data_IF_508919380380
#
_entry.id   IF_508919380380
#
_cell.length_a   1.000
_cell.length_b   1.000
_cell.length_c   1.000
_cell.angle_alpha   90.00
_cell.angle_beta   90.00
_cell.angle_gamma   90.00
#
_symmetry.space_group_name_H-M   'P 1'
#
loop_
_entity.id
_entity.type
_entity.pdbx_description
1 polymer ?
#
# COMPACT_ATOMS: atom_id res chain seq x y z
N UNK A 1 -13.07 5.90 -9.75
CA UNK A 1 -11.58 5.68 -10.53
C UNK A 1 -11.82 4.35 -11.10
N UNK A 2 -11.38 4.09 -12.40
CA UNK A 2 -11.27 2.73 -12.55
C UNK A 2 -9.75 2.03 -12.57
N UNK A 3 -9.61 0.93 -11.83
CA UNK A 3 -8.97 0.03 -12.56
C UNK A 3 -9.57 -1.17 -13.49
N UNK A 4 -8.60 -1.14 -14.86
CA UNK A 4 -9.21 -2.36 -15.72
C UNK A 4 -9.16 -3.50 -15.32
N UNK A 5 -9.14 -4.63 -16.09
CA UNK A 5 -9.24 -6.52 -15.67
C UNK A 5 -7.54 -6.16 -16.17
N UNK A 6 -6.91 -7.41 -15.60
CA UNK A 6 -5.82 -7.62 -15.66
C UNK A 6 -5.46 -8.80 -15.63
N UNK A 7 -4.40 -9.72 -15.62
CA UNK A 7 -3.63 -11.29 -15.46
C UNK A 7 -2.17 -10.50 -15.55
N UNK A 8 -2.00 -11.92 -14.90
CA UNK A 8 -0.36 -11.93 -15.13
C UNK A 8 -0.02 -13.73 -15.03
N UNK A 9 0.46 -14.13 -15.79
CA UNK A 9 1.09 -15.40 -16.15
C UNK A 9 2.27 -15.72 -16.07
N UNK A 10 3.10 -16.66 -15.56
CA UNK A 10 4.33 -17.31 -15.82
C UNK A 10 4.47 -18.38 -16.38
N UNK A 11 5.54 -18.89 -17.20
CA UNK A 11 5.29 -20.49 -18.02
C UNK A 11 3.75 -21.49 -18.20
N UNK A 12 3.10 -20.68 -18.48
CA UNK A 12 1.69 -21.25 -18.85
C UNK A 12 0.83 -20.97 -17.59
N UNK A 13 1.26 -20.55 -16.36
CA UNK A 13 0.21 -20.44 -14.85
C UNK A 13 0.02 -19.25 -15.02
N UNK A 14 -1.35 -18.94 -14.67
CA UNK A 14 -1.94 -17.79 -14.36
C UNK A 14 -1.27 -17.54 -12.77
N UNK A 15 -1.11 -16.63 -12.33
CA UNK A 15 -0.73 -16.76 -11.02
C UNK A 15 -1.63 -15.58 -10.54
N UNK A 16 -2.36 -14.63 -11.39
CA UNK A 16 -3.15 -13.72 -11.04
C UNK A 16 -4.25 -13.16 -11.80
N UNK A 17 -5.19 -12.96 -12.09
CA UNK A 17 -6.72 -12.54 -12.60
C UNK A 17 -7.54 -11.93 -11.86
N UNK A 18 -7.32 -10.41 -12.22
CA UNK A 18 -8.03 -9.56 -12.09
C UNK A 18 -9.16 -8.95 -12.39
N UNK A 19 -10.75 -8.76 -12.24
CA UNK A 19 -11.94 -8.70 -13.26
C UNK A 19 -11.78 -6.63 -13.14
N UNK A 20 -10.89 -5.94 -12.94
CA UNK A 20 -11.16 -4.77 -12.85
C UNK A 20 -11.87 -4.28 -11.88
N UNK A 21 -12.35 -2.86 -11.05
CA UNK A 21 -13.08 -2.61 -10.04
C UNK A 21 -12.98 -1.08 -10.16
N UNK A 22 -13.91 -0.34 -9.49
CA UNK A 22 -14.40 0.92 -9.61
C UNK A 22 -13.13 1.36 -8.59
N UNK A 23 -12.69 2.54 -7.85
CA UNK A 23 -12.41 2.90 -6.78
C UNK A 23 -12.96 4.53 -6.62
N UNK A 24 -13.13 4.46 -5.35
CA UNK A 24 -13.88 5.97 -5.03
C UNK A 24 -12.79 6.58 -4.42
N UNK A 25 -13.17 8.28 -4.59
CA UNK A 25 -12.24 9.02 -4.09
C UNK A 25 -12.03 9.31 -2.41
N UNK A 26 -10.99 8.93 -2.12
CA UNK A 26 -11.22 9.09 -0.52
C UNK A 26 -11.11 8.43 0.17
N UNK A 27 -11.27 7.01 -0.12
CA UNK A 27 -11.31 5.49 0.34
C UNK A 27 -9.80 4.61 0.49
N UNK A 28 -9.88 4.16 1.51
CA UNK A 28 -8.88 3.37 1.33
C UNK A 28 -9.58 1.65 1.42
N UNK A 29 -8.86 0.99 0.31
CA UNK A 29 -8.99 -0.37 0.13
C UNK A 29 -8.23 -1.27 0.66
N UNK A 30 -8.09 -2.37 1.91
CA UNK A 30 -7.37 -3.06 2.30
C UNK A 30 -7.60 -4.23 1.13
N UNK A 31 -5.59 -4.98 1.16
CA UNK A 31 -6.12 -6.30 0.07
C UNK A 31 -5.28 -6.93 1.22
N UNK A 32 -6.13 -8.38 1.58
CA UNK A 32 -5.75 -9.21 2.43
C UNK A 32 -6.06 -10.23 1.94
N UNK A 33 -5.26 -11.51 2.62
CA UNK A 33 -4.77 -12.67 1.80
C UNK A 33 -3.48 -14.13 1.54
N UNK A 34 -3.66 -15.03 2.25
CA UNK A 34 -2.24 -15.70 2.34
C UNK A 34 -1.19 -15.57 1.20
N UNK A 35 0.63 -15.65 2.12
CA UNK A 35 1.21 -15.50 1.14
C UNK A 35 0.99 -16.45 0.13
N UNK A 36 1.71 -15.57 -1.31
CA UNK A 36 1.96 -16.68 -2.48
C UNK A 36 0.14 -16.05 -3.07
N UNK A 37 -0.67 -16.11 -2.76
CA UNK A 37 -2.68 -15.42 -3.12
C UNK A 37 -2.17 -14.32 -4.11
N UNK A 38 -1.35 -13.68 -4.11
CA UNK A 38 -1.39 -12.71 -5.58
C UNK A 38 -1.35 -11.24 -5.49
N UNK A 39 -0.81 -10.95 -4.03
CA UNK A 39 -1.23 -9.50 -3.45
C UNK A 39 -0.58 -8.19 -4.04
N UNK A 40 0.98 -8.70 -4.02
CA UNK A 40 2.26 -8.18 -4.33
C UNK A 40 2.62 -7.77 -5.43
N UNK A 41 2.23 -9.36 -6.66
CA UNK A 41 1.60 -9.03 -7.74
C UNK A 41 1.12 -7.98 -8.80
N UNK A 42 -0.16 -8.21 -7.60
CA UNK A 42 -1.41 -7.45 -8.08
C UNK A 42 -0.88 -5.69 -8.09
N UNK A 43 -0.31 -5.76 -6.89
CA UNK A 43 0.65 -3.80 -6.84
C UNK A 43 1.43 -3.69 -7.63
N UNK A 44 2.13 -4.72 -8.17
CA UNK A 44 3.54 -4.36 -9.25
C UNK A 44 3.07 -4.28 -10.67
N UNK A 45 2.07 -5.17 -11.14
CA UNK A 45 0.89 -5.00 -12.55
C UNK A 45 0.36 -3.97 -12.29
N UNK A 46 -0.62 -3.27 -11.25
CA UNK A 46 -1.02 -2.22 -11.47
C UNK A 46 -0.23 -1.20 -11.49
N UNK A 47 1.06 -0.69 -11.40
CA UNK A 47 1.45 0.33 -11.10
C UNK A 47 2.71 0.14 -11.68
N UNK A 48 2.89 -0.88 -13.17
CA UNK A 48 3.62 -1.04 -14.26
C UNK A 48 4.92 -1.57 -13.78
N UNK A 49 5.31 -1.47 -12.52
CA UNK A 49 6.76 -2.23 -11.90
C UNK A 49 7.07 -3.61 -12.82
N UNK A 50 6.08 -4.24 -12.99
CA UNK A 50 5.58 -5.95 -13.74
C UNK A 50 4.69 -5.22 -14.72
N UNK A 51 5.17 -6.14 -15.90
CA UNK A 51 4.01 -5.85 -16.98
C UNK A 51 3.04 -7.27 -17.02
N UNK A 52 1.61 -6.64 -17.39
CA UNK A 52 0.75 -7.80 -17.22
C UNK A 52 0.63 -8.30 -18.23
N UNK A 53 -0.15 -9.53 -19.00
CA UNK A 53 -0.25 -10.27 -19.76
C UNK A 53 -0.49 -9.37 -20.95
N UNK A 54 -1.74 -8.32 -20.99
CA UNK A 54 -2.07 -7.78 -21.77
C UNK A 54 -0.81 -5.79 -21.70
N UNK A 55 -0.86 -5.38 -22.45
CA UNK A 55 0.06 -4.43 -22.74
C UNK A 55 -0.71 -3.20 -22.74
N UNK A 56 -0.11 -2.23 -21.71
CA UNK A 56 -1.50 -0.95 -21.15
C UNK A 56 -0.95 -0.48 -19.42
N UNK A 57 -1.48 0.84 -19.42
CA UNK A 57 -1.53 0.93 -18.08
C UNK A 57 -3.28 0.81 -17.59
N UNK A 58 -3.42 0.11 -16.44
CA UNK A 58 -4.34 -0.20 -15.41
C UNK A 58 -5.30 0.66 -15.04
N UNK A 59 -4.91 2.18 -14.89
CA UNK A 59 -4.99 3.24 -14.26
C UNK A 59 -4.67 4.47 -15.24
N UNK A 60 -5.66 4.51 -16.65
CA UNK A 60 -5.23 4.99 -17.37
C UNK A 60 -5.30 6.50 -17.19
N UNK A 61 -4.49 7.62 -17.51
CA UNK A 61 -4.85 8.74 -17.30
C UNK A 61 -4.88 9.66 -15.68
N UNK A 62 -4.13 8.44 -14.91
CA UNK A 62 -4.01 8.96 -13.42
C UNK A 62 -2.57 8.89 -12.67
N UNK A 63 -2.53 9.76 -11.73
CA UNK A 63 -1.08 10.16 -11.36
C UNK A 63 -1.44 8.63 -10.18
N UNK A 64 -0.28 7.87 -9.80
CA UNK A 64 0.03 6.59 -9.43
C UNK A 64 1.18 6.74 -8.36
N UNK A 65 1.24 6.78 -7.02
CA UNK A 65 2.23 6.91 -5.79
C UNK A 65 2.88 5.58 -5.46
N UNK A 66 3.54 4.58 -5.50
CA UNK A 66 3.82 3.40 -4.82
C UNK A 66 4.97 3.40 -4.20
N UNK A 67 4.72 2.73 -3.30
CA UNK A 67 6.11 2.05 -1.70
C UNK A 67 5.92 0.99 -1.97
N UNK A 68 6.66 0.08 -2.83
CA UNK A 68 7.17 -1.24 -2.68
C UNK A 68 7.54 -1.95 -1.25
N UNK A 69 7.00 -3.30 -1.30
CA UNK A 69 7.63 -3.78 0.13
C UNK A 69 9.30 -3.43 0.53
N UNK A 70 9.66 -3.49 -0.35
CA UNK A 70 11.24 -3.69 -0.07
C UNK A 70 11.83 -1.89 -0.30
N UNK A 71 11.80 -1.48 1.07
CA UNK A 71 12.22 0.02 1.08
C UNK A 71 13.73 0.27 0.48
N UNK A 72 14.02 1.59 -0.68
CA UNK A 72 15.06 1.59 -0.87
C UNK A 72 15.49 3.30 -0.10
N UNK A 73 16.90 2.94 0.25
CA UNK A 73 17.42 4.63 0.70
C UNK A 73 18.42 4.55 -0.02
N UNK A 74 18.45 6.28 -0.87
CA UNK A 74 19.53 6.50 -1.78
C UNK A 74 21.02 6.46 -0.80
N UNK A 75 22.21 6.65 -1.09
CA UNK A 75 22.97 7.13 -0.58
C UNK A 75 23.65 8.54 -0.37
N UNK A 76 22.24 9.39 0.48
CA UNK A 76 22.46 10.64 0.75
C UNK A 76 21.88 11.01 1.97
N UNK A 77 21.47 12.39 2.50
CA UNK A 77 20.63 12.52 4.13
C UNK A 77 19.24 11.96 3.97
N UNK A 78 18.97 11.71 4.82
CA UNK A 78 17.33 11.17 5.14
C UNK A 78 16.52 12.33 4.51
N UNK A 79 16.73 13.75 4.61
CA UNK A 79 16.11 15.08 4.26
C UNK A 79 16.14 14.99 2.61
N UNK A 80 17.60 14.83 2.14
CA UNK A 80 17.73 14.63 0.76
C UNK A 80 16.53 13.91 0.24
N UNK A 81 16.69 12.16 0.76
CA UNK A 81 15.60 11.25 0.25
C UNK A 81 14.37 11.90 0.17
N UNK A 82 14.19 12.24 1.37
CA UNK A 82 11.90 12.99 1.47
C UNK A 82 12.16 13.86 0.12
N UNK A 83 13.15 14.64 0.07
CA UNK A 83 13.14 16.04 -1.06
C UNK A 83 13.14 15.02 -2.45
N UNK A 84 13.11 14.09 -3.20
CA UNK A 84 13.53 13.02 -4.28
C UNK A 84 11.75 13.48 -4.15
N UNK A 85 10.90 13.13 -3.31
CA UNK A 85 9.74 13.20 -3.74
C UNK A 85 9.04 14.90 -3.97
N UNK A 86 9.54 15.26 -3.76
CA UNK A 86 9.00 17.00 -3.82
C UNK A 86 9.89 18.12 -3.01
N UNK A 87 9.56 19.31 -3.63
CA UNK A 87 10.85 20.35 -3.43
C UNK A 87 9.99 21.01 -2.00
N UNK A 88 9.10 21.22 -1.44
CA UNK A 88 8.58 21.69 -0.43
C UNK A 88 9.53 21.46 1.29
N UNK A 89 10.53 22.43 1.39
CA UNK A 89 11.13 21.91 2.56
C UNK A 89 10.14 21.96 3.93
N UNK A 90 9.25 23.03 3.84
CA UNK A 90 8.37 23.07 5.07
C UNK A 90 7.57 21.68 5.34
N UNK A 91 7.14 20.97 4.34
CA UNK A 91 6.06 19.64 4.07
C UNK A 91 7.32 18.84 4.51
N UNK A 92 8.28 18.60 4.10
CA UNK A 92 9.82 17.32 4.60
C UNK A 92 9.67 17.59 6.02
N UNK A 93 9.45 18.72 6.55
CA UNK A 93 10.01 18.92 7.91
C UNK A 93 8.91 18.26 8.93
N UNK A 94 7.93 19.02 7.84
CA UNK A 94 6.49 18.17 8.81
C UNK A 94 6.21 17.04 8.88
N UNK A 95 6.60 16.17 7.52
CA UNK A 95 6.44 14.72 7.53
C UNK A 95 7.56 13.89 8.38
N UNK A 96 8.89 14.47 8.22
CA UNK A 96 9.89 13.61 9.28
C UNK A 96 9.20 13.40 10.73
N UNK A 97 8.66 14.57 11.07
CA UNK A 97 8.35 14.66 12.43
C UNK A 97 6.81 13.85 12.81
N UNK A 98 6.19 13.63 11.68
CA UNK A 98 4.94 12.97 11.49
C UNK A 98 5.33 11.38 11.70
N UNK A 99 6.45 11.03 11.54
CA UNK A 99 6.78 9.57 11.41
C UNK A 99 7.70 9.55 12.54
N UNK A 100 8.15 10.36 13.40
CA UNK A 100 9.53 10.46 14.28
C UNK A 100 10.94 10.37 13.93
N UNK A 101 11.08 10.95 12.61
CA UNK A 101 12.61 10.67 12.26
C UNK A 101 13.23 12.09 11.77
N UNK A 102 12.75 13.10 12.46
CA UNK A 102 13.69 14.64 12.25
C UNK A 102 14.79 14.46 12.76
N UNK A 103 15.03 13.71 13.87
CA UNK A 103 16.27 13.54 14.81
C UNK A 103 17.97 12.87 13.47
N UNK A 104 17.08 11.80 12.48
CA UNK A 104 17.81 11.53 11.92
C UNK A 104 17.75 12.45 10.29
N UNK A 105 17.33 13.59 10.44
CA UNK A 105 17.31 14.29 8.97
C UNK A 105 18.38 14.66 8.30
N UNK A 106 20.02 14.71 9.02
CA UNK A 106 20.85 15.00 8.59
C UNK A 106 21.95 13.32 8.08
N UNK A 107 21.81 12.32 9.02
CA UNK A 107 22.46 11.39 8.78
C UNK A 107 22.08 10.48 7.39
N UNK A 108 22.72 9.84 6.91
CA UNK A 108 22.96 9.29 5.71
C UNK A 108 22.04 8.40 5.77
N UNK A 109 20.69 8.55 4.75
CA UNK A 109 19.86 7.32 4.85
C UNK A 109 19.87 5.65 4.55
N UNK A 110 20.82 5.27 4.24
CA UNK A 110 21.53 4.26 4.19
C UNK A 110 22.02 3.15 5.04
N UNK A 111 22.14 4.44 6.08
CA UNK A 111 22.71 3.97 7.73
C UNK A 111 20.86 3.68 8.55
N UNK A 112 20.31 3.86 8.07
CA UNK A 112 19.36 3.64 8.49
C UNK A 112 18.61 1.76 8.83
N UNK A 113 17.85 1.95 10.39
CA UNK A 113 16.90 0.93 10.55
C UNK A 113 16.38 0.55 9.67
N UNK A 114 15.50 -1.01 9.49
CA UNK A 114 14.61 -1.47 8.38
C UNK A 114 13.04 -0.90 8.60
N UNK A 115 12.79 0.29 10.44
CA UNK A 115 12.00 0.62 10.53
C UNK A 115 12.07 1.99 10.36
N UNK A 116 12.85 2.82 10.60
CA UNK A 116 13.37 4.23 9.80
C UNK A 116 13.27 4.53 8.12
N UNK A 117 14.32 3.76 7.70
CA UNK A 117 14.12 3.18 6.14
C UNK A 117 12.29 3.41 5.11
N UNK A 118 11.89 2.48 6.16
CA UNK A 118 10.23 2.25 6.02
C UNK A 118 9.24 3.62 6.16
N UNK A 119 9.70 4.29 7.14
CA UNK A 119 8.66 5.23 7.91
C UNK A 119 9.66 6.96 6.82
N UNK A 120 11.23 6.62 6.32
CA UNK A 120 11.31 7.49 5.78
C UNK A 120 10.78 7.52 4.50
N UNK A 121 10.60 6.31 3.56
CA UNK A 121 10.24 6.26 2.36
C UNK A 121 8.31 6.51 2.11
N UNK A 122 7.65 6.45 3.48
CA UNK A 122 6.26 6.64 3.50
C UNK A 122 6.30 7.80 3.22
N UNK A 123 6.83 8.28 4.18
CA UNK A 123 7.25 10.28 4.20
C UNK A 123 7.61 11.05 2.56
N UNK A 124 8.74 10.18 2.37
CA UNK A 124 9.07 10.51 0.63
C UNK A 124 8.22 10.52 -0.15
N UNK A 125 6.86 9.37 0.08
CA UNK A 125 6.19 9.24 -1.48
C UNK A 125 4.86 10.53 -0.72
N UNK A 126 4.73 10.69 0.75
CA UNK A 126 4.01 12.05 0.50
C UNK A 126 3.99 13.13 0.42
N UNK A 127 5.20 13.44 0.18
CA UNK A 127 6.09 15.05 -0.41
C UNK A 127 5.07 15.50 -1.37
N UNK A 128 4.48 14.02 -2.27
CA UNK A 128 3.85 14.97 -3.46
C UNK A 128 2.32 14.43 -3.23
N UNK A 129 1.64 14.55 -4.05
CA UNK A 129 0.09 14.46 -4.17
C UNK A 129 -0.24 13.76 -5.55
N UNK A 130 -1.42 12.27 -5.71
CA UNK A 130 -1.64 11.50 -6.44
C UNK A 130 -2.56 10.98 -6.35
N UNK A 131 -3.37 10.51 -7.31
CA UNK A 131 -4.91 10.15 -7.44
C UNK A 131 -4.83 8.96 -6.65
N UNK A 132 -4.25 7.87 -7.08
CA UNK A 132 -4.14 6.84 -6.71
C UNK A 132 -2.99 6.18 -5.55
N UNK A 133 -3.17 5.74 -4.45
CA UNK A 133 -1.59 5.66 -3.91
C UNK A 133 -1.51 4.07 -3.32
N UNK A 134 -0.41 3.26 -3.94
CA UNK A 134 -0.37 1.73 -3.46
C UNK A 134 0.78 1.48 -2.33
N UNK A 135 0.37 1.14 -1.50
CA UNK A 135 1.35 0.75 -0.55
C UNK A 135 1.67 -1.11 0.11
N UNK A 136 2.52 -1.33 -0.30
CA UNK A 136 3.07 -2.89 -0.22
C UNK A 136 3.35 -2.94 0.79
N UNK A 137 2.88 -3.55 2.36
CA UNK A 137 3.41 -4.24 3.54
C UNK A 137 4.16 -2.84 4.35
N UNK A 138 3.55 -1.42 4.33
CA UNK A 138 4.18 -0.72 4.94
C UNK A 138 4.74 -0.52 5.84
N UNK A 139 4.10 -1.22 6.74
CA UNK A 139 4.76 -1.08 8.12
C UNK A 139 5.25 -2.67 8.59
N UNK A 140 5.47 -3.42 7.70
CA UNK A 140 6.04 -4.74 8.14
C UNK A 140 7.12 -4.62 8.83
N UNK A 141 7.93 -4.05 8.83
CA UNK A 141 9.50 -3.65 9.41
C UNK A 141 9.41 -2.89 10.57
N UNK A 142 8.32 -2.20 11.17
CA UNK A 142 7.58 -1.32 12.29
C UNK A 142 7.66 -1.96 13.06
N UNK A 143 7.71 -1.81 14.28
CA UNK A 143 7.17 -2.01 15.74
C UNK A 143 5.81 -1.44 16.17
N UNK A 144 5.16 -1.21 17.15
CA UNK A 144 3.91 -0.95 17.13
C UNK A 144 3.53 0.06 17.23
N UNK A 145 4.70 1.67 17.48
CA UNK A 145 4.74 2.76 18.08
C UNK A 145 4.40 3.39 16.49
N UNK A 146 5.72 3.38 15.67
CA UNK A 146 5.86 3.34 14.19
C UNK A 146 4.79 3.05 12.92
N UNK A 147 4.28 2.40 13.59
CA UNK A 147 3.00 1.45 12.69
C UNK A 147 1.91 2.59 12.92
N UNK A 148 1.67 2.86 14.54
CA UNK A 148 0.64 3.15 14.72
C UNK A 148 0.63 5.18 14.23
N UNK A 149 1.57 5.61 14.39
CA UNK A 149 1.99 6.98 13.31
C UNK A 149 1.92 6.63 11.94
N UNK A 150 2.42 5.95 11.32
CA UNK A 150 2.39 5.64 10.14
C UNK A 150 0.94 5.42 9.76
N UNK A 151 -0.08 4.67 10.25
CA UNK A 151 -0.98 4.33 10.04
C UNK A 151 -2.08 5.76 10.04
N UNK A 152 -1.65 6.91 11.10
CA UNK A 152 -2.46 8.50 11.83
C UNK A 152 -1.77 9.53 10.32
N UNK A 153 -0.22 9.09 9.48
CA UNK A 153 -0.12 9.77 8.70
C UNK A 153 -0.68 9.27 7.66
N UNK A 154 -0.84 7.85 6.87
CA UNK A 154 -2.07 7.51 5.70
C UNK A 154 -3.24 8.13 5.86
N UNK A 155 -3.96 8.10 7.26
CA UNK A 155 -5.26 8.22 7.64
C UNK A 155 -5.47 10.13 6.85
N UNK A 156 -4.70 11.31 7.40
CA UNK A 156 -4.66 12.38 7.20
C UNK A 156 -4.32 12.62 5.81
N UNK A 157 -2.86 12.07 5.02
CA UNK A 157 -2.82 12.00 3.82
C UNK A 157 -4.05 11.73 2.86
N UNK A 158 -4.79 10.81 2.91
CA UNK A 158 -6.24 10.78 2.35
C UNK A 158 -7.03 11.24 2.44
N UNK A 159 -7.08 12.02 3.35
CA UNK A 159 -8.04 13.15 4.02
C UNK A 159 -7.59 14.69 3.29
N UNK A 160 -6.58 14.89 2.96
CA UNK A 160 -6.38 15.90 2.85
C UNK A 160 -6.09 16.24 1.51
N UNK A 161 -5.75 15.04 0.81
CA UNK A 161 -5.58 14.68 -0.72
C UNK A 161 -7.01 13.86 -1.25
N UNK A 162 -7.97 13.60 -1.20
CA UNK A 162 -9.16 12.57 -1.58
C UNK A 162 -8.14 11.40 -2.33
N UNK A 163 -6.75 11.36 -2.63
CA UNK A 163 -6.72 9.48 -3.26
C UNK A 163 -7.26 8.90 -3.02
N UNK A 164 -7.67 7.70 -3.68
CA UNK A 164 -7.75 6.25 -3.22
C UNK A 164 -6.13 5.79 -2.58
N UNK A 165 -6.82 4.91 -1.73
CA UNK A 165 -5.45 4.26 -1.51
C UNK A 165 -5.96 2.52 -1.45
N UNK A 166 -5.15 2.37 -2.09
CA UNK A 166 -4.53 0.34 -2.10
C UNK A 166 -3.58 0.21 -1.12
N UNK A 167 -3.93 -0.63 0.29
CA UNK A 167 -3.06 -0.67 1.15
C UNK A 167 -2.91 -2.73 1.02
N UNK A 168 -1.83 -2.70 0.89
CA UNK A 168 -1.41 -4.33 1.15
C UNK A 168 -1.26 -4.61 1.69
N UNK A 169 -1.51 -5.82 2.97
CA UNK A 169 -1.25 -6.06 4.47
C UNK A 169 -1.55 -7.31 4.57
N UNK A 170 -0.62 -7.84 5.47
CA UNK A 170 -0.78 -9.17 5.96
C UNK A 170 -1.37 -9.20 7.61
N UNK A 171 -1.52 -8.01 8.35
CA UNK A 171 -1.89 -7.57 8.78
C UNK A 171 -3.57 -7.52 9.16
N UNK A 172 -4.43 -8.03 9.86
CA UNK A 172 -5.95 -8.26 10.06
C UNK A 172 -6.25 -7.13 10.76
N UNK A 173 -5.34 -6.80 11.60
CA UNK A 173 -5.66 -5.41 12.60
C UNK A 173 -5.17 -4.28 11.85
N UNK A 174 -4.62 -3.93 11.31
CA UNK A 174 -4.28 -3.12 10.58
C UNK A 174 -5.49 -2.52 9.15
N UNK A 175 -5.95 -3.40 8.45
CA UNK A 175 -6.94 -3.59 7.71
C UNK A 175 -8.12 -2.59 8.44
N UNK A 176 -8.44 -3.86 9.77
CA UNK A 176 -9.59 -3.11 10.71
C UNK A 176 -9.37 -2.02 10.68
N UNK A 177 -8.17 -1.52 11.41
CA UNK A 177 -8.10 0.05 12.18
C UNK A 177 -8.27 1.17 10.80
N UNK A 178 -7.56 0.63 9.45
CA UNK A 178 -7.47 1.77 8.49
C UNK A 178 -8.00 1.32 6.90
N UNK A 179 -9.09 0.52 7.20
CA UNK A 179 -9.98 0.38 5.68
C UNK A 179 -11.15 0.89 5.61
N UNK A 180 -11.54 1.00 4.82
CA UNK A 180 -13.21 1.19 4.34
C UNK A 180 -13.64 0.09 3.66
N UNK A 181 -13.08 -0.20 2.84
CA UNK A 181 -13.52 -1.57 1.44
C UNK A 181 -12.18 -2.59 1.96
N UNK A 182 -12.20 -3.85 1.92
CA UNK A 182 -11.64 -4.82 2.03
C UNK A 182 -11.55 -6.03 0.51
N UNK A 183 -10.84 -6.19 -0.13
CA UNK A 183 -10.39 -6.83 -1.34
C UNK A 183 -9.47 -7.92 -0.43
N UNK A 184 -10.54 -9.51 -0.68
CA UNK A 184 -10.02 -10.73 -0.50
C UNK A 184 -9.42 -11.42 -1.52
N UNK A 185 -7.86 -12.07 -1.57
CA UNK A 185 -7.45 -12.28 -2.24
C UNK A 185 -6.81 -13.99 -2.14
N UNK A 186 -7.28 -14.92 -3.13
CA UNK A 186 -7.45 -16.61 -3.15
C UNK A 186 -6.91 -16.81 -3.95
N UNK A 187 -5.53 -17.48 -4.15
CA UNK A 187 -5.01 -18.59 -5.08
C UNK A 187 -5.09 -17.81 -6.61
N UNK A 188 -4.88 -16.15 -6.43
CA UNK A 188 -4.56 -15.31 -7.37
C UNK A 188 -6.05 -14.40 -8.11
N UNK A 189 -6.89 -14.69 -7.45
CA UNK A 189 -8.18 -13.78 -8.08
C UNK A 189 -8.68 -13.18 -6.68
N UNK A 190 -9.48 -12.30 -6.89
CA UNK A 190 -10.46 -11.63 -6.14
C UNK A 190 -11.25 -12.44 -5.79
N UNK A 191 -12.00 -13.17 -4.92
CA UNK A 191 -12.62 -13.50 -4.07
C UNK A 191 -13.88 -13.33 -3.65
N UNK A 192 -13.49 -12.06 -2.60
CA UNK A 192 -14.65 -11.67 -2.07
C UNK A 192 -14.02 -9.95 -1.46
N UNK A 193 -15.25 -9.18 -2.18
CA UNK A 193 -14.58 -7.68 -2.28
C UNK A 193 -16.16 -7.04 -1.39
N UNK A 194 -15.68 -6.17 -0.37
CA UNK A 194 -17.01 -5.59 -0.10
C UNK A 194 -16.70 -3.95 1.27
N UNK A 195 -17.81 -3.62 1.99
CA UNK A 195 -17.04 -3.14 3.30
C UNK A 195 -16.69 -3.70 4.16
N UNK A 196 -15.69 -3.18 4.91
CA UNK A 196 -15.09 -3.64 5.99
C UNK A 196 -15.57 -4.91 6.76
N UNK A 197 -16.35 -4.27 6.90
CA UNK A 197 -17.27 -5.11 8.43
C UNK A 197 -17.94 -6.13 7.68
N UNK A 198 -18.54 -6.19 6.47
CA UNK A 198 -19.09 -7.34 5.86
C UNK A 198 -18.25 -8.03 5.63
N UNK A 199 -16.76 -7.47 5.18
CA UNK A 199 -15.71 -8.95 4.66
C UNK A 199 -14.98 -9.45 5.90
N UNK A 200 -14.47 -8.78 6.79
CA UNK A 200 -13.73 -9.04 7.73
C UNK A 200 -14.90 -9.56 9.13
N UNK A 201 -16.31 -9.10 9.28
CA UNK A 201 -17.31 -9.77 10.37
C UNK A 201 -18.01 -10.67 9.47
N UNK A 202 -18.47 -10.44 8.61
CA UNK A 202 -19.97 -11.19 7.91
C UNK A 202 -19.38 -12.22 6.48
N UNK A 203 -18.20 -12.92 6.36
CA UNK A 203 -17.73 -12.71 4.88
C UNK A 203 -18.60 -13.47 4.26
N UNK A 204 -19.19 -13.64 3.37
CA UNK A 204 -19.89 -14.67 2.24
C UNK A 204 -19.74 -15.68 1.63
N UNK A 205 -18.03 -15.85 1.14
CA UNK A 205 -17.40 -16.64 0.92
C UNK A 205 -16.76 -17.65 2.15
N UNK A 206 -16.98 -18.88 1.76
CA UNK A 206 -16.54 -20.03 2.88
C UNK A 206 -14.85 -20.13 2.71
N UNK A 207 -13.79 -19.32 2.06
CA UNK A 207 -12.53 -19.67 1.64
C UNK A 207 -12.48 -18.57 2.52
N UNK A 208 -13.01 -17.33 2.55
CA UNK A 208 -12.83 -15.99 3.42
C UNK A 208 -13.13 -16.40 4.77
N UNK A 209 -14.11 -17.00 5.02
CA UNK A 209 -14.17 -18.17 6.45
C UNK A 209 -13.31 -18.42 7.02
N UNK A 210 -12.75 -19.46 6.43
CA UNK A 210 -12.16 -19.54 6.95
C UNK A 210 -10.21 -19.54 7.15
N UNK A 211 -10.18 -18.35 6.16
CA UNK A 211 -8.70 -17.74 6.21
C UNK A 211 -8.81 -16.80 7.39
N UNK A 212 -10.28 -16.14 7.56
CA UNK A 212 -10.35 -15.12 8.74
C UNK A 212 -10.18 -15.56 9.96
N UNK A 213 -10.41 -17.17 10.20
CA UNK A 213 -10.67 -17.85 11.60
C UNK A 213 -9.31 -18.73 11.95
N UNK A 214 -8.33 -18.93 11.11
CA UNK A 214 -6.80 -19.18 10.65
C UNK A 214 -6.09 -18.18 11.66
N UNK A 215 -6.81 -16.50 10.73
CA UNK A 215 -5.64 -15.64 11.63
C UNK A 215 -6.47 -14.78 12.96
N UNK A 216 -7.04 -15.71 13.60
CA UNK A 216 -7.95 -15.44 14.95
C UNK A 216 -8.69 -13.90 14.90
N UNK A 217 -9.70 -13.71 13.70
CA UNK A 217 -10.76 -13.32 13.87
C UNK A 217 -12.14 -13.38 13.55
#
# INVERSE_FOLDING_TARGET
>A
MRIEAFSKTYDGATVLDFPGMELEAGKIYAIIGANGSGKSTFAKVLTGVLPGDRRGKYLPGMSVGYMPQKHYAFRMTTRANLMLGGSDQQRAERLMEAVQISHLADQRADKLSGGETARMALARLMMKRYEVVILDEPTAAMDMEATCLSEKLILQYVRETGCALILVTHSLQQARRVADRVLYFHKGKLLEFGDKAQVLENPTQPETRQFLEFYGI
#
